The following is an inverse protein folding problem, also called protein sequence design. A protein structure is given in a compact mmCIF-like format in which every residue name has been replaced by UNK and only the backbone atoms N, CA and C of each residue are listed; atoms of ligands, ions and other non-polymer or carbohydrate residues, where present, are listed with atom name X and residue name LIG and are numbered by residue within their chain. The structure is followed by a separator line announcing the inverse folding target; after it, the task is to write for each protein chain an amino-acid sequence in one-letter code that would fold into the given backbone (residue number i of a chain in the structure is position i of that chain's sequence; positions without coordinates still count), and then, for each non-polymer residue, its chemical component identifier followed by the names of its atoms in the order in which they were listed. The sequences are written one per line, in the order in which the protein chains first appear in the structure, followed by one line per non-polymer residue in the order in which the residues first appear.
data_IF_140921684833
#
_entry.id   IF_140921684833
#
_cell.length_a   1.000
_cell.length_b   1.000
_cell.length_c   1.000
_cell.angle_alpha   90.00
_cell.angle_beta   90.00
_cell.angle_gamma   90.00
#
_symmetry.space_group_name_H-M   'P 1'
#
loop_
_entity.id
_entity.type
_entity.pdbx_description
1 polymer ?
#
# COMPACT_ATOMS: atom_id res chain seq x y z
N UNK A 1 16.36 -7.67 4.21
CA UNK A 1 15.74 -6.61 4.15
C UNK A 1 15.14 -5.42 3.18
N UNK A 2 14.30 -5.11 2.87
CA UNK A 2 13.12 -4.40 1.56
C UNK A 2 13.07 -2.65 2.96
N UNK A 3 14.35 -2.22 3.00
CA UNK A 3 14.31 -1.44 3.97
C UNK A 3 15.83 0.03 4.15
N UNK A 4 16.77 -0.37 3.05
CA UNK A 4 18.06 0.89 3.05
C UNK A 4 17.68 1.67 2.83
N UNK A 5 16.86 2.41 4.02
CA UNK A 5 16.82 4.18 3.65
C UNK A 5 15.73 4.62 3.27
N UNK A 6 14.96 4.09 2.42
CA UNK A 6 13.83 4.57 2.05
C UNK A 6 12.36 5.14 3.17
N UNK A 7 12.31 6.48 2.75
CA UNK A 7 11.27 6.95 3.86
C UNK A 7 9.67 6.13 3.36
N UNK A 8 9.45 5.35 4.47
CA UNK A 8 8.32 4.51 3.90
C UNK A 8 7.14 5.41 4.73
N UNK A 9 5.75 5.09 4.23
CA UNK A 9 4.50 5.05 5.00
C UNK A 9 4.03 4.44 6.32
N UNK A 10 3.16 4.66 6.70
CA UNK A 10 2.22 3.58 7.54
C UNK A 10 1.99 2.29 6.45
N UNK A 11 1.50 2.84 5.74
CA UNK A 11 0.77 1.37 4.85
C UNK A 11 2.22 0.50 4.26
N UNK A 12 2.79 1.50 3.71
CA UNK A 12 4.31 1.01 3.36
C UNK A 12 5.10 -0.04 4.52
N UNK A 13 5.23 0.39 5.41
CA UNK A 13 5.82 -0.32 6.61
C UNK A 13 5.11 -1.78 7.32
N UNK A 14 3.77 -1.58 6.60
CA UNK A 14 2.86 -2.40 7.07
C UNK A 14 3.42 -3.84 5.85
N UNK A 15 3.34 -3.41 5.00
CA UNK A 15 3.44 -4.20 3.62
C UNK A 15 4.74 -4.71 3.77
N UNK A 16 6.03 -4.13 4.27
CA UNK A 16 7.47 -4.29 4.56
C UNK A 16 6.87 -5.77 5.70
N UNK A 17 6.02 -5.37 6.99
CA UNK A 17 6.41 -6.34 7.80
C UNK A 17 5.40 -7.66 7.37
N UNK A 18 4.57 -7.43 6.70
CA UNK A 18 3.97 -8.78 6.69
C UNK A 18 4.10 -9.34 5.11
N UNK A 19 5.76 -8.94 4.93
CA UNK A 19 6.12 -9.97 3.55
C UNK A 19 5.14 -9.28 2.22
N UNK A 20 4.87 -8.65 2.52
CA UNK A 20 3.78 -8.52 1.42
C UNK A 20 4.28 -7.40 -0.08
N UNK A 21 4.95 -8.26 -1.08
CA UNK A 21 5.27 -7.65 -2.38
C UNK A 21 4.69 -6.31 -3.21
N UNK A 22 4.78 -5.17 -2.92
CA UNK A 22 4.15 -3.78 -3.49
C UNK A 22 3.84 -4.83 -5.26
N UNK A 23 4.46 -5.62 -5.88
CA UNK A 23 3.82 -5.98 -7.06
C UNK A 23 2.92 -6.73 -7.33
N UNK A 24 2.60 -7.74 -5.92
CA UNK A 24 1.19 -8.65 -5.93
C UNK A 24 0.19 -7.36 -5.56
N UNK A 25 0.02 -6.42 -4.56
CA UNK A 25 -0.53 -5.63 -4.56
C UNK A 25 -1.00 -4.72 -5.74
N UNK A 26 0.26 -4.24 -6.77
CA UNK A 26 -0.14 -3.96 -8.63
C UNK A 26 -1.03 -4.97 -8.89
N UNK A 27 -0.89 -6.25 -8.87
CA UNK A 27 -1.94 -7.34 -9.62
C UNK A 27 -3.17 -7.43 -8.99
N UNK A 28 -3.16 -7.40 -7.62
CA UNK A 28 -4.77 -7.66 -7.01
C UNK A 28 -5.26 -6.41 -6.95
N UNK A 29 -4.47 -5.16 -6.81
CA UNK A 29 -4.88 -4.01 -6.94
C UNK A 29 -5.23 -3.14 -7.93
N UNK A 30 -4.63 -3.63 -9.49
CA UNK A 30 -4.86 -2.74 -10.72
C UNK A 30 -4.63 -1.32 -10.87
N UNK A 31 -3.57 -0.72 -9.71
CA UNK A 31 -3.12 0.18 -9.44
C UNK A 31 -1.59 -0.01 -10.40
N UNK A 32 -1.13 1.23 -11.05
CA UNK A 32 0.23 1.20 -11.36
C UNK A 32 1.30 0.99 -10.13
N UNK A 33 2.47 0.46 -10.76
CA UNK A 33 3.24 0.53 -9.65
C UNK A 33 3.91 1.78 -9.37
N UNK A 34 3.28 3.18 -9.83
CA UNK A 34 4.07 4.49 -9.65
C UNK A 34 3.13 4.82 -8.65
N UNK A 35 1.86 4.27 -8.48
CA UNK A 35 1.02 4.90 -7.40
C UNK A 35 0.95 4.16 -5.97
N UNK A 36 1.11 2.82 -6.34
CA UNK A 36 1.89 1.54 -5.45
C UNK A 36 3.22 2.37 -4.57
N UNK A 37 4.10 2.66 -5.21
CA UNK A 37 5.40 3.39 -5.14
C UNK A 37 4.88 4.52 -4.02
N UNK A 38 4.37 5.30 -4.24
CA UNK A 38 3.86 6.44 -3.88
C UNK A 38 3.21 6.30 -2.60
N UNK A 39 2.63 5.45 -2.46
CA UNK A 39 1.59 5.14 -1.34
C UNK A 39 2.26 4.26 -0.12
N UNK A 40 3.68 3.52 -0.99
CA UNK A 40 4.45 3.05 0.57
C UNK A 40 5.55 4.16 0.35
N UNK A 41 5.95 4.82 0.20
CA UNK A 41 7.34 5.50 0.27
C UNK A 41 6.76 7.37 0.12
N UNK A 42 6.02 7.94 -0.21
CA UNK A 42 5.55 9.84 -0.18
C UNK A 42 4.45 9.73 0.87
N UNK A 43 4.86 10.20 2.40
CA UNK A 43 4.15 10.49 3.11
C UNK A 43 3.37 11.55 3.03
N UNK A 44 3.33 12.51 1.91
CA UNK A 44 2.82 13.46 1.70
C UNK A 44 1.84 13.26 0.30
N UNK A 45 1.60 12.00 -0.19
CA UNK A 45 0.67 11.46 -1.04
C UNK A 45 -0.76 11.49 -0.26
N UNK A 46 -1.38 12.33 -0.70
CA UNK A 46 -2.89 11.72 -0.04
C UNK A 46 -3.79 11.31 -1.73
N UNK A 47 -3.90 9.91 -1.44
CA UNK A 47 -4.81 9.01 -2.36
C UNK A 47 -5.99 9.41 -2.42
N UNK A 48 -6.55 9.58 -3.77
CA UNK A 48 -8.05 9.52 -3.78
C UNK A 48 -8.92 8.31 -2.91
N UNK A 49 -10.13 8.80 -2.35
CA UNK A 49 -10.96 7.66 -2.19
C UNK A 49 -11.11 6.67 -3.06
N UNK A 50 -11.42 6.79 -4.07
CA UNK A 50 -10.77 5.23 -5.62
C UNK A 50 -9.86 4.69 -5.46
N UNK A 51 -8.83 5.26 -4.96
CA UNK A 51 -7.24 4.50 -4.95
C UNK A 51 -7.13 3.78 -3.55
N UNK A 52 -8.24 4.06 -2.53
CA UNK A 52 -8.25 3.86 -1.05
C UNK A 52 -8.73 2.31 -1.21
N UNK A 53 -10.08 2.47 -1.88
CA UNK A 53 -10.68 0.93 -2.50
C UNK A 53 -10.04 0.39 -2.84
N UNK A 54 -9.54 0.41 -4.38
CA UNK A 54 -8.53 -0.76 -4.97
C UNK A 54 -7.89 -0.85 -4.20
N UNK A 55 -7.16 -0.44 -2.84
CA UNK A 55 -5.75 -1.20 -2.03
C UNK A 55 -6.85 -2.31 -1.22
N UNK A 56 -7.43 -1.29 -0.37
CA UNK A 56 -8.57 -2.42 0.64
C UNK A 56 -8.84 -3.51 -0.25
N UNK A 57 -9.82 -3.39 -1.54
CA UNK A 57 -9.95 -4.86 -2.25
C UNK A 57 -8.53 -5.89 -2.86
N UNK A 58 -7.63 -5.12 -2.98
CA UNK A 58 -5.88 -6.00 -3.37
C UNK A 58 -5.64 -6.45 -2.08
N UNK A 59 -5.93 -5.90 -1.16
CA UNK A 59 -5.14 -6.37 0.05
C UNK A 59 -6.55 -7.50 0.57
N UNK A 60 -7.98 -7.32 0.36
CA UNK A 60 -8.60 -8.29 0.77
C UNK A 60 -8.07 -10.08 -0.06
N UNK A 61 -7.83 -9.64 -1.55
CA UNK A 61 -7.43 -10.41 -2.35
C UNK A 61 -6.04 -11.76 -1.89
N UNK A 62 -5.55 -10.75 -1.07
CA UNK A 62 -3.88 -11.15 -0.50
C UNK A 62 -4.65 -11.95 0.69
N UNK A 63 -5.72 -11.86 0.96
CA UNK A 63 -6.06 -12.75 2.33
C UNK A 63 -5.92 -11.78 3.69
N UNK A 64 -5.80 -10.26 3.32
CA UNK A 64 -5.68 -9.29 4.22
C UNK A 64 -6.80 -8.36 4.41
N UNK A 65 -7.17 -8.44 5.54
CA UNK A 65 -8.49 -7.41 5.99
C UNK A 65 -8.06 -6.17 6.57
N UNK A 66 -7.75 -4.94 5.61
CA UNK A 66 -7.66 -3.57 6.64
C UNK A 66 -8.19 -3.02 6.73
N UNK A 67 -8.25 -1.74 7.71
CA UNK A 67 -8.70 -0.78 7.62
C UNK A 67 -8.50 0.25 7.20
N UNK A 68 -8.21 1.18 5.88
CA UNK A 68 -8.06 2.03 5.95
C UNK A 68 -8.12 3.57 6.55
N UNK A 69 -8.19 3.45 7.72
CA UNK A 69 -8.39 4.45 8.91
C UNK A 69 -7.22 4.84 9.65
N UNK A 70 -6.36 3.33 9.45
CA UNK A 70 -5.26 2.82 10.16
C UNK A 70 -4.38 3.52 8.93
N UNK A 71 -4.29 4.18 7.96
CA UNK A 71 -3.31 4.69 7.16
C UNK A 71 -3.64 5.92 6.86
N UNK A 72 -4.68 6.63 5.98
CA UNK A 72 -5.11 6.89 5.45
C UNK A 72 -5.89 8.25 5.64
N UNK A 73 -7.16 7.81 6.56
CA UNK A 73 -8.43 8.67 7.57
C UNK A 73 -8.07 9.04 8.80
#
# INVERSE_FOLDING_TARGET
MFGLGKKRTKFGSYLDRNGIAQIELERTSKLSTATISKLCNDKKYRPKFSTIIQIVKGMKKLGKNIDEHDFWM
#
